data_IF_753393122866
#
_entry.id   IF_753393122866
#
_cell.length_a   1.000
_cell.length_b   1.000
_cell.length_c   1.000
_cell.angle_alpha   90.00
_cell.angle_beta   90.00
_cell.angle_gamma   90.00
#
_symmetry.space_group_name_H-M   'P 1'
#
loop_
_entity.id
_entity.type
_entity.pdbx_description
1 polymer ?
#
# COMPACT_ATOMS: atom_id res chain seq x y z
N UNK A 1 -1.40 38.18 46.84
CA UNK A 1 -1.63 37.84 44.91
C UNK A 1 -0.32 36.88 44.88
N UNK A 2 -1.51 35.85 44.90
CA UNK A 2 -1.10 34.75 44.05
C UNK A 2 -1.67 34.81 41.99
N UNK A 3 -0.16 35.27 41.58
CA UNK A 3 -0.05 34.79 40.24
C UNK A 3 -0.60 33.38 39.52
N UNK A 4 -1.81 32.77 39.07
CA UNK A 4 -2.34 31.89 38.31
C UNK A 4 -1.31 32.00 37.17
N UNK A 5 -0.39 31.05 36.60
CA UNK A 5 0.48 31.10 35.55
C UNK A 5 -0.95 30.04 34.80
N UNK A 6 -1.61 30.36 33.79
CA UNK A 6 -1.89 29.50 32.82
C UNK A 6 -1.16 28.84 31.74
N UNK A 7 -0.78 27.59 31.98
CA UNK A 7 -0.44 27.04 31.01
C UNK A 7 -1.30 26.38 30.15
N UNK A 8 -0.74 26.94 28.50
CA UNK A 8 -1.99 27.01 27.06
C UNK A 8 -1.30 25.55 26.96
N UNK A 9 -1.95 24.31 27.25
CA UNK A 9 -1.93 23.35 26.67
C UNK A 9 -1.97 23.40 24.80
N UNK A 10 -0.44 24.13 23.83
CA UNK A 10 -0.74 23.38 22.44
C UNK A 10 -0.79 21.77 22.16
N UNK A 11 -2.24 21.64 21.99
CA UNK A 11 -2.27 20.41 21.22
C UNK A 11 -1.47 19.82 19.78
N UNK A 12 -0.59 19.91 20.21
CA UNK A 12 0.18 19.29 18.53
C UNK A 12 -0.01 18.21 18.09
N UNK A 13 -1.25 18.40 17.35
CA UNK A 13 -1.51 17.12 16.05
C UNK A 13 -0.70 16.69 15.18
N UNK A 14 -0.38 15.44 15.65
CA UNK A 14 0.45 14.49 15.40
C UNK A 14 -0.07 14.12 13.81
N UNK A 15 0.42 14.62 12.79
CA UNK A 15 -0.45 13.97 11.50
C UNK A 15 0.22 12.39 11.35
N UNK A 16 -0.40 11.57 11.86
CA UNK A 16 -0.29 9.86 11.50
C UNK A 16 -0.63 10.28 9.73
N UNK A 17 -0.03 10.29 9.20
CA UNK A 17 -0.05 10.02 7.90
C UNK A 17 -0.88 8.62 7.74
N UNK A 18 -1.94 8.02 7.80
CA UNK A 18 -1.91 6.66 7.15
C UNK A 18 -1.04 5.86 6.49
N UNK A 19 -0.62 4.56 6.75
CA UNK A 19 0.60 4.42 5.61
C UNK A 19 -0.09 4.21 4.58
N UNK A 20 -1.02 3.89 4.33
CA UNK A 20 -2.27 3.99 2.98
C UNK A 20 -3.05 4.73 3.04
N UNK A 21 -3.66 6.19 2.18
CA UNK A 21 -4.65 6.54 2.26
C UNK A 21 -5.18 6.46 1.08
N UNK A 22 -6.57 6.66 1.51
CA UNK A 22 -7.75 5.76 0.51
C UNK A 22 -7.81 6.56 -0.30
N UNK A 23 -8.09 6.17 -2.00
CA UNK A 23 -8.77 6.72 -3.00
C UNK A 23 -10.00 7.85 -2.36
N UNK A 24 -10.32 8.48 -3.45
CA UNK A 24 -11.83 9.49 -2.91
C UNK A 24 -12.97 8.14 -3.38
N UNK A 25 -12.77 7.69 -4.41
CA UNK A 25 -13.24 6.68 -4.63
C UNK A 25 -13.91 5.59 -3.51
N UNK A 26 -12.85 4.81 -2.80
CA UNK A 26 -12.69 3.78 -2.20
C UNK A 26 -13.65 4.94 -0.49
N UNK A 27 -13.16 5.62 0.02
CA UNK A 27 -14.22 6.76 0.54
C UNK A 27 -15.55 6.73 0.13
N UNK A 28 -15.91 6.95 -0.99
CA UNK A 28 -17.43 6.68 -1.16
C UNK A 28 -18.07 5.75 -0.85
N UNK A 29 -17.27 4.85 -1.23
CA UNK A 29 -17.89 3.57 -1.03
C UNK A 29 -18.96 2.95 0.38
N UNK A 30 -18.63 3.56 1.74
CA UNK A 30 -19.09 3.91 2.82
C UNK A 30 -20.46 4.97 2.74
N UNK A 31 -21.20 5.40 1.76
CA UNK A 31 -21.99 6.31 1.31
C UNK A 31 -23.40 5.18 2.14
N UNK A 32 -24.39 5.72 2.53
CA UNK A 32 -25.62 4.72 2.36
C UNK A 32 -26.06 4.50 1.24
N UNK A 33 -26.92 3.77 0.74
CA UNK A 33 -27.16 3.03 -0.17
C UNK A 33 -28.43 4.31 -1.07
N UNK A 34 -29.03 4.81 -0.10
CA UNK A 34 -29.73 6.21 -0.68
C UNK A 34 -28.99 7.13 -1.48
N UNK A 35 -27.95 7.43 -0.70
CA UNK A 35 -26.78 8.52 -1.81
C UNK A 35 -26.56 7.63 -3.11
N UNK A 36 -26.50 6.73 -3.54
CA UNK A 36 -26.27 5.93 -4.85
C UNK A 36 -27.49 6.33 -5.79
N UNK A 37 -28.43 6.18 -4.89
CA UNK A 37 -29.82 6.58 -5.63
C UNK A 37 -30.38 7.96 -6.27
N UNK A 38 -29.89 8.85 -5.21
CA UNK A 38 -29.07 10.67 -5.74
C UNK A 38 -28.24 11.05 -7.07
N UNK A 39 -28.87 11.98 -7.24
CA UNK A 39 -28.46 12.60 -8.66
C UNK A 39 -27.23 12.86 -7.83
N UNK A 40 -27.04 12.68 -6.90
CA UNK A 40 -25.00 13.54 -6.63
C UNK A 40 -24.24 12.04 -6.87
N UNK A 41 -24.75 11.31 -6.47
CA UNK A 41 -24.36 9.69 -6.40
C UNK A 41 -24.04 9.36 -8.11
N UNK A 42 -25.76 8.88 -8.67
CA UNK A 42 -25.54 9.01 -9.84
C UNK A 42 -24.62 9.57 -10.85
N UNK A 43 -24.18 11.22 -10.54
CA UNK A 43 -23.63 11.76 -11.59
C UNK A 43 -21.87 11.77 -11.14
N UNK A 44 -21.49 11.14 -10.01
CA UNK A 44 -20.39 10.42 -9.57
C UNK A 44 -19.89 9.38 -10.38
N UNK A 45 -21.23 8.18 -10.31
CA UNK A 45 -20.37 7.41 -10.64
C UNK A 45 -20.42 7.08 -12.44
N UNK A 46 -20.99 7.82 -13.48
CA UNK A 46 -20.97 8.15 -14.35
C UNK A 46 -19.40 9.15 -14.45
N UNK A 47 -18.90 9.67 -13.64
CA UNK A 47 -17.98 10.29 -13.92
C UNK A 47 -17.03 8.94 -13.69
N UNK A 48 -16.87 8.11 -12.55
CA UNK A 48 -15.98 6.73 -12.17
C UNK A 48 -16.16 5.92 -13.16
N UNK A 49 -17.24 6.06 -14.20
CA UNK A 49 -17.16 4.98 -15.06
C UNK A 49 -16.86 5.95 -16.54
N UNK A 50 -16.57 7.09 -16.73
CA UNK A 50 -15.88 7.55 -17.73
C UNK A 50 -14.17 7.50 -17.54
N UNK A 51 -13.70 7.11 -16.42
CA UNK A 51 -12.43 7.09 -15.89
C UNK A 51 -11.72 5.72 -16.79
N UNK A 52 -12.92 4.94 -16.51
CA UNK A 52 -12.57 3.57 -16.97
C UNK A 52 -11.56 2.98 -18.18
N UNK A 53 -10.22 2.47 -18.29
CA UNK A 53 -9.66 2.08 -19.12
C UNK A 53 -10.49 1.15 -19.91
N UNK A 54 -9.79 0.24 -21.18
CA UNK A 54 -10.47 -0.56 -22.04
C UNK A 54 -10.44 -1.87 -21.49
N UNK A 55 -9.32 -1.63 -20.70
CA UNK A 55 -8.55 -2.79 -19.97
C UNK A 55 -9.07 -3.19 -18.61
N UNK A 56 -9.69 -1.81 -17.91
CA UNK A 56 -10.81 -2.33 -16.83
C UNK A 56 -10.29 -1.70 -15.53
N UNK A 57 -8.91 -0.64 -15.91
CA UNK A 57 -8.02 -0.33 -14.91
C UNK A 57 -8.29 1.36 -14.71
N UNK A 58 -7.64 2.03 -13.05
CA UNK A 58 -8.34 3.52 -13.23
C UNK A 58 -6.84 4.22 -13.24
N UNK A 59 -6.27 5.19 -13.45
CA UNK A 59 -5.32 6.25 -13.02
C UNK A 59 -5.26 6.84 -11.57
N UNK A 60 -4.29 6.55 -11.35
CA UNK A 60 -3.51 7.07 -10.21
C UNK A 60 -3.69 8.42 -10.12
N UNK A 61 -3.48 8.97 -8.32
CA UNK A 61 -3.16 10.43 -7.96
C UNK A 61 -4.24 11.04 -9.34
N UNK A 62 -5.24 10.99 -9.19
CA UNK A 62 -6.92 12.05 -10.15
C UNK A 62 -7.60 11.65 -9.51
N UNK A 63 -8.65 12.82 -8.76
CA UNK A 63 -9.81 12.52 -8.52
C UNK A 63 -10.69 12.13 -9.34
N UNK A 64 -11.26 10.45 -9.80
CA UNK A 64 -12.21 10.26 -10.54
C UNK A 64 -13.47 10.17 -10.05
N UNK A 65 -14.02 11.21 -9.25
CA UNK A 65 -15.22 11.53 -8.64
C UNK A 65 -15.72 12.94 -9.31
N UNK A 66 -15.11 13.68 -9.01
CA UNK A 66 -15.18 14.73 -9.47
C UNK A 66 -15.53 15.15 -10.81
N UNK A 67 -14.86 15.01 -12.05
CA UNK A 67 -15.53 15.32 -13.10
C UNK A 67 -15.62 13.70 -13.88
N UNK A 68 -16.09 13.81 -14.78
CA UNK A 68 -15.84 13.44 -16.55
C UNK A 68 -14.77 13.16 -17.32
N UNK A 69 -14.37 11.97 -17.47
CA UNK A 69 -12.81 12.16 -18.20
C UNK A 69 -13.18 12.83 -19.83
N UNK A 70 -12.46 13.87 -19.99
CA UNK A 70 -12.93 14.65 -21.33
C UNK A 70 -11.50 14.47 -22.31
N UNK A 71 -10.41 13.50 -21.89
CA UNK A 71 -9.17 13.35 -22.87
C UNK A 71 -9.67 12.27 -23.95
N UNK A 72 -8.18 12.23 -24.66
CA UNK A 72 -8.28 11.30 -24.96
C UNK A 72 -8.65 9.78 -24.54
N UNK A 73 -9.40 8.79 -24.58
CA UNK A 73 -9.52 7.14 -24.19
C UNK A 73 -8.46 6.51 -24.27
N UNK A 74 -7.97 6.75 -25.76
CA UNK A 74 -6.30 6.12 -26.04
C UNK A 74 -5.33 6.24 -25.26
N UNK A 75 -5.36 7.24 -25.18
CA UNK A 75 -4.06 7.78 -23.91
C UNK A 75 -4.26 7.80 -22.39
N UNK A 76 -5.65 6.93 -21.88
CA UNK A 76 -5.44 6.80 -20.81
C UNK A 76 -4.67 5.97 -20.43
N UNK A 77 -4.34 5.14 -19.30
CA UNK A 77 -3.95 4.68 -18.39
C UNK A 77 -4.36 4.46 -17.14
N UNK A 78 -4.39 2.87 -16.72
CA UNK A 78 -4.77 2.56 -15.04
C UNK A 78 -3.52 2.13 -14.58
N UNK A 79 -3.34 1.85 -13.41
CA UNK A 79 -2.51 1.33 -12.68
C UNK A 79 -2.94 0.49 -11.15
N UNK A 80 -2.29 -0.07 -10.26
CA UNK A 80 -2.52 -0.86 -9.23
C UNK A 80 -1.75 0.31 -8.30
N UNK A 81 -1.24 1.31 -8.41
CA UNK A 81 -0.73 1.97 -7.56
C UNK A 81 -1.78 2.75 -6.78
N UNK A 82 -1.18 3.11 -5.68
CA UNK A 82 -1.87 4.36 -4.84
C UNK A 82 -3.15 4.14 -4.59
N UNK A 83 -3.56 2.86 -4.72
CA UNK A 83 -5.16 2.44 -4.49
C UNK A 83 -6.08 2.59 -5.55
N UNK A 84 -5.30 3.24 -6.61
CA UNK A 84 -6.35 3.11 -7.86
C UNK A 84 -6.57 1.78 -8.55
N UNK A 85 -7.48 1.84 -8.94
CA UNK A 85 -8.54 0.69 -9.57
C UNK A 85 -9.19 -0.18 -8.11
N UNK A 86 -8.51 -0.41 -7.33
CA UNK A 86 -8.81 -1.37 -5.87
C UNK A 86 -10.40 -0.36 -5.52
N UNK A 87 -10.05 0.94 -5.14
CA UNK A 87 -11.09 1.75 -4.48
C UNK A 87 -12.38 2.34 -5.32
N UNK A 88 -11.89 2.50 -6.89
CA UNK A 88 -13.21 1.93 -7.75
C UNK A 88 -14.13 1.07 -8.09
N UNK A 89 -13.50 -0.44 -7.68
CA UNK A 89 -14.32 -1.62 -7.83
C UNK A 89 -15.01 -1.67 -6.77
N UNK A 90 -14.12 -1.16 -5.60
CA UNK A 90 -15.18 -1.41 -4.39
C UNK A 90 -16.27 -0.35 -4.27
N UNK A 91 -16.41 0.68 -5.11
CA UNK A 91 -17.52 1.60 -5.07
C UNK A 91 -18.42 1.11 -5.85
N UNK A 92 -18.21 0.50 -7.28
CA UNK A 92 -19.22 -0.16 -8.30
C UNK A 92 -19.94 -1.25 -7.51
N UNK A 93 -18.97 -2.38 -6.78
CA UNK A 93 -19.80 -2.86 -6.37
C UNK A 93 -21.03 -2.45 -5.40
N UNK A 94 -20.45 -1.49 -4.69
CA UNK A 94 -21.68 -0.78 -3.40
C UNK A 94 -22.62 -0.14 -4.49
N UNK A 95 -22.56 0.50 -5.57
CA UNK A 95 -23.43 0.59 -6.62
C UNK A 95 -24.21 -0.06 -7.53
N UNK A 96 -24.08 -1.31 -7.88
CA UNK A 96 -24.68 -2.51 -7.97
C UNK A 96 -25.41 -2.79 -7.49
N UNK A 97 -25.11 -2.98 -6.07
CA UNK A 97 -26.25 -3.57 -5.25
C UNK A 97 -27.32 -2.90 -4.75
N UNK A 98 -26.95 -1.16 -4.15
CA UNK A 98 -27.84 -0.04 -4.43
C UNK A 98 -29.26 -0.25 -5.60
N UNK A 99 -28.46 -0.57 -6.83
CA UNK A 99 -29.08 0.63 -8.01
C UNK A 99 -29.57 -1.03 -8.98
N UNK A 100 -28.96 -2.02 -8.57
CA UNK A 100 -29.25 -2.82 -9.91
C UNK A 100 -28.80 -2.36 -11.14
N UNK A 101 -28.18 -1.02 -11.56
CA UNK A 101 -27.84 -1.21 -12.90
C UNK A 101 -26.47 -1.98 -13.40
N UNK A 102 -26.74 -2.59 -14.22
CA UNK A 102 -25.74 -3.88 -15.27
C UNK A 102 -24.32 -3.02 -15.71
N UNK A 103 -24.71 -1.47 -16.00
CA UNK A 103 -23.49 -0.99 -16.48
C UNK A 103 -22.28 -0.90 -15.26
N UNK A 104 -22.67 -0.75 -14.12
CA UNK A 104 -21.59 -1.09 -12.81
C UNK A 104 -21.36 -2.27 -12.53
N UNK A 105 -21.73 -3.23 -12.28
CA UNK A 105 -21.80 -4.47 -12.83
C UNK A 105 -20.86 -5.12 -13.85
N UNK A 106 -20.92 -5.05 -15.00
CA UNK A 106 -19.89 -5.00 -15.90
C UNK A 106 -18.48 -4.49 -16.09
N UNK A 107 -18.47 -3.03 -15.62
CA UNK A 107 -17.51 -2.29 -15.05
C UNK A 107 -16.44 -3.15 -14.30
N UNK A 108 -17.49 -3.52 -13.03
CA UNK A 108 -16.45 -4.13 -12.12
C UNK A 108 -15.77 -5.42 -12.86
N UNK A 109 -16.33 -6.32 -13.60
CA UNK A 109 -16.58 -7.49 -13.99
C UNK A 109 -14.71 -7.25 -14.64
N UNK A 110 -15.00 -6.53 -15.97
CA UNK A 110 -13.75 -5.88 -16.41
C UNK A 110 -12.93 -5.32 -15.83
N UNK A 111 -12.63 -4.84 -14.46
CA UNK A 111 -11.25 -4.81 -13.90
C UNK A 111 -11.17 -5.72 -12.73
N UNK A 112 -11.94 -6.52 -12.13
CA UNK A 112 -11.78 -7.49 -11.29
C UNK A 112 -11.48 -8.75 -12.42
N UNK A 113 -11.44 -9.27 -13.32
CA UNK A 113 -11.06 -10.04 -14.85
C UNK A 113 -9.47 -9.15 -14.69
N UNK A 114 -9.65 -8.05 -15.07
CA UNK A 114 -7.75 -7.51 -15.30
C UNK A 114 -6.70 -7.39 -13.91
N UNK A 115 -7.54 -7.50 -12.56
CA UNK A 115 -6.75 -7.96 -11.53
C UNK A 115 -5.67 -9.67 -11.20
N UNK A 116 -7.10 -10.09 -11.90
CA UNK A 116 -6.93 -11.82 -11.94
C UNK A 116 -5.57 -11.98 -13.02
N UNK A 117 -6.11 -11.40 -14.78
CA UNK A 117 -5.45 -11.47 -15.35
C UNK A 117 -3.59 -11.15 -15.27
N UNK A 118 -3.69 -9.90 -14.35
CA UNK A 118 -2.38 -9.13 -14.45
C UNK A 118 -1.24 -10.06 -13.21
N UNK A 119 -1.62 -11.14 -12.36
CA UNK A 119 -1.29 -11.87 -11.75
C UNK A 119 0.16 -13.11 -12.49
N UNK A 120 1.32 -12.69 -12.04
CA UNK A 120 2.08 -13.47 -12.66
C UNK A 120 2.14 -14.74 -12.51
N UNK A 121 2.63 -15.61 -12.79
CA UNK A 121 2.90 -17.23 -12.75
C UNK A 121 3.14 -17.72 -11.18
N UNK A 122 4.28 -16.87 -10.69
CA UNK A 122 4.81 -16.97 -9.46
C UNK A 122 3.82 -16.16 -8.19
N UNK A 123 2.46 -15.74 -8.38
CA UNK A 123 1.74 -15.04 -7.65
C UNK A 123 1.98 -13.56 -6.98
N UNK A 124 3.00 -13.13 -7.93
CA UNK A 124 2.24 -11.84 -7.52
C UNK A 124 1.94 -10.17 -8.60
N UNK A 125 2.01 -9.30 -8.02
CA UNK A 125 1.76 -8.56 -9.07
C UNK A 125 2.39 -7.35 -9.74
N UNK A 126 2.57 -6.61 -10.70
CA UNK A 126 2.84 -5.56 -11.31
C UNK A 126 2.42 -4.70 -10.63
N UNK A 127 3.30 -3.25 -10.68
CA UNK A 127 2.38 -2.05 -10.58
C UNK A 127 1.01 -1.47 -11.60
N UNK A 128 1.85 -1.91 -13.05
CA UNK A 128 0.70 -1.56 -14.34
C UNK A 128 0.53 -3.12 -14.85
N UNK A 129 -0.32 -3.16 -15.85
CA UNK A 129 -0.49 -4.17 -16.97
C UNK A 129 -1.60 -3.69 -17.81
N UNK A 130 -1.16 -3.71 -19.02
CA UNK A 130 0.08 -4.47 -19.70
C UNK A 130 1.15 -4.16 -19.01
N UNK A 131 2.34 -4.96 -19.27
CA UNK A 131 3.68 -5.17 -18.74
C UNK A 131 4.65 -3.98 -19.36
N UNK A 132 5.36 -3.37 -19.22
CA UNK A 132 6.81 -2.32 -19.94
C UNK A 132 7.73 -3.48 -19.34
N UNK A 133 9.05 -2.83 -20.23
CA UNK A 133 10.26 -2.79 -19.88
C UNK A 133 10.46 -2.10 -18.83
N UNK A 134 9.88 -1.31 -17.65
CA UNK A 134 10.48 -0.45 -17.09
C UNK A 134 10.25 -1.39 -15.19
N UNK A 135 10.97 -0.26 -14.17
CA UNK A 135 10.74 -0.58 -13.22
C UNK A 135 8.88 -1.83 -12.48
N UNK A 136 8.63 -0.53 -13.02
CA UNK A 136 6.63 -0.96 -13.02
C UNK A 136 6.75 -2.75 -13.12
N UNK A 137 6.90 -3.41 -13.80
CA UNK A 137 6.79 -4.73 -14.05
C UNK A 137 7.15 -5.59 -12.79
N UNK A 138 7.97 -5.22 -11.53
CA UNK A 138 8.13 -5.75 -10.64
C UNK A 138 7.14 -6.14 -9.49
N UNK A 139 7.07 -7.26 -8.90
CA UNK A 139 6.04 -7.63 -7.60
C UNK A 139 6.77 -6.43 -6.90
N UNK A 140 5.25 -5.70 -6.91
CA UNK A 140 5.06 -4.62 -5.83
C UNK A 140 4.47 -4.57 -5.23
N UNK A 141 5.29 -4.13 -4.07
CA UNK A 141 4.70 -3.82 -2.48
C UNK A 141 4.51 -2.70 -2.03
N UNK A 142 5.55 -1.66 -2.77
CA UNK A 142 5.70 -0.04 -2.84
C UNK A 142 3.81 0.69 -2.73
N UNK A 143 3.86 1.52 -1.57
CA UNK A 143 2.61 2.17 -1.66
C UNK A 143 1.48 1.06 -1.34
N UNK A 144 1.79 -0.10 -0.80
CA UNK A 144 0.70 -1.35 -0.30
C UNK A 144 -0.18 -1.87 -1.66
N UNK A 145 0.65 -1.50 -3.14
CA UNK A 145 0.05 -2.04 -4.44
C UNK A 145 -0.76 -3.39 -4.51
N UNK A 146 0.35 -4.50 -4.17
CA UNK A 146 0.01 -6.01 -4.24
C UNK A 146 -1.45 -6.11 -2.94
N UNK A 147 -0.45 -5.61 -1.81
CA UNK A 147 -1.28 -5.77 -0.22
C UNK A 147 -3.03 -5.20 -0.56
N UNK A 148 -3.05 -4.26 -1.24
CA UNK A 148 -4.12 -3.72 -1.80
C UNK A 148 -5.14 -4.64 -2.29
N UNK A 149 -4.64 -5.16 -3.53
CA UNK A 149 -4.76 -5.77 -4.81
C UNK A 149 -5.34 -7.44 -3.88
N UNK A 150 -4.65 -8.27 -2.66
CA UNK A 150 -5.19 -8.92 -2.09
C UNK A 150 -6.16 -8.70 -1.20
N UNK A 151 -6.01 -8.03 -0.30
CA UNK A 151 -7.19 -7.66 0.36
C UNK A 151 -8.74 -7.29 -0.25
N UNK A 152 -8.54 -6.79 -1.39
CA UNK A 152 -9.20 -6.69 -2.24
C UNK A 152 -10.51 -8.05 -2.61
N UNK A 153 -9.21 -8.81 -3.21
CA UNK A 153 -9.58 -10.07 -3.90
C UNK A 153 -10.08 -10.97 -2.79
N UNK A 154 -9.99 -10.86 -1.20
CA UNK A 154 -10.41 -11.64 0.03
C UNK A 154 -11.66 -10.99 0.78
N UNK A 155 -12.03 -9.51 0.07
CA UNK A 155 -12.81 -9.26 0.62
C UNK A 155 -13.99 -9.61 -0.39
N UNK A 156 -13.79 -9.76 -2.00
CA UNK A 156 -14.33 -10.49 -2.91
C UNK A 156 -14.72 -11.54 -2.98
N UNK A 157 -14.42 -12.12 -1.99
CA UNK A 157 -14.64 -14.13 -1.45
C UNK A 157 -15.56 -13.77 -0.55
N UNK A 158 -15.85 -13.00 0.61
CA UNK A 158 -16.39 -12.92 1.57
C UNK A 158 -17.66 -12.09 2.15
N UNK A 159 -17.37 -11.10 1.32
CA UNK A 159 -18.59 -9.39 1.47
C UNK A 159 -19.37 -9.47 1.00
N UNK A 160 -20.56 -9.54 1.37
CA UNK A 160 -21.69 -9.00 0.64
C UNK A 160 -22.17 -8.29 -0.56
N UNK A 161 -21.45 -7.42 -0.57
CA UNK A 161 -21.13 -6.45 -1.74
C UNK A 161 -20.87 -7.10 -2.78
N UNK A 162 -20.17 -7.86 -2.61
CA UNK A 162 -19.77 -8.77 -4.24
C UNK A 162 -20.56 -10.18 -4.37
N UNK A 163 -21.87 -10.53 -3.85
CA UNK A 163 -22.62 -11.52 -3.58
C UNK A 163 -22.56 -11.71 -5.29
N UNK A 164 -22.68 -10.79 -6.09
CA UNK A 164 -22.97 -11.31 -7.02
C UNK A 164 -21.98 -11.76 -8.20
N UNK A 165 -20.87 -12.02 -7.45
CA UNK A 165 -20.06 -12.37 -8.17
C UNK A 165 -20.14 -14.07 -8.34
N UNK A 166 -19.94 -14.80 -9.73
CA UNK A 166 -20.11 -16.11 -10.06
C UNK A 166 -19.25 -16.99 -9.27
N UNK A 167 -19.25 -18.37 -9.41
CA UNK A 167 -18.71 -19.06 -8.42
C UNK A 167 -17.05 -19.37 -8.75
N UNK A 168 -17.02 -19.25 -10.01
CA UNK A 168 -15.36 -19.24 -10.73
C UNK A 168 -14.65 -18.26 -10.53
N UNK A 169 -15.27 -16.76 -10.88
CA UNK A 169 -14.99 -16.00 -10.12
C UNK A 169 -14.04 -15.89 -9.01
N UNK A 170 -15.12 -16.32 -7.85
CA UNK A 170 -14.85 -16.27 -6.42
C UNK A 170 -13.80 -17.35 -6.30
N UNK A 171 -13.50 -18.51 -6.94
CA UNK A 171 -12.78 -19.35 -6.91
C UNK A 171 -11.32 -19.16 -7.28
N UNK A 172 -11.23 -18.34 -8.68
CA UNK A 172 -10.15 -17.48 -9.05
C UNK A 172 -9.28 -16.50 -7.90
N UNK A 173 -10.36 -16.04 -7.63
CA UNK A 173 -10.00 -14.95 -6.33
C UNK A 173 -9.24 -15.54 -5.13
N UNK A 174 -9.74 -16.98 -4.95
CA UNK A 174 -9.12 -17.46 -3.47
C UNK A 174 -7.63 -18.26 -4.86
N UNK A 175 -7.57 -18.46 -5.04
CA UNK A 175 -6.73 -19.18 -5.69
C UNK A 175 -5.13 -18.39 -5.78
N UNK A 176 -5.73 -16.96 -6.16
CA UNK A 176 -4.74 -15.93 -6.90
C UNK A 176 -4.36 -15.68 -5.09
N UNK A 177 -5.06 -15.35 -4.19
CA UNK A 177 -4.68 -14.98 -2.76
C UNK A 177 -3.54 -16.05 -2.29
N UNK A 178 -3.95 -16.98 -2.42
CA UNK A 178 -3.12 -18.39 -1.86
C UNK A 178 -1.77 -18.22 -2.61
N UNK A 179 -1.62 -17.93 -4.00
CA UNK A 179 -0.38 -17.74 -4.93
C UNK A 179 0.20 -16.40 -4.58
N UNK A 180 -0.54 -15.49 -3.91
CA UNK A 180 -0.02 -13.86 -3.93
C UNK A 180 0.52 -14.32 -2.45
N UNK A 181 0.06 -15.00 -1.11
CA UNK A 181 0.76 -15.55 0.11
C UNK A 181 2.13 -16.18 0.04
N UNK A 182 1.80 -17.42 -0.88
CA UNK A 182 3.16 -17.89 -1.04
C UNK A 182 4.41 -17.07 -1.89
N UNK A 183 4.06 -16.40 -3.21
CA UNK A 183 4.81 -15.35 -3.62
C UNK A 183 5.44 -14.43 -2.44
N UNK A 184 4.55 -13.86 -1.93
CA UNK A 184 5.08 -12.53 -0.23
C UNK A 184 6.23 -13.52 0.62
N UNK A 185 6.16 -15.11 0.66
CA UNK A 185 6.61 -16.32 1.74
C UNK A 185 8.13 -15.80 0.89
N UNK A 186 8.04 -16.16 -0.50
CA UNK A 186 9.27 -16.29 -1.48
C UNK A 186 10.18 -15.05 -1.57
N UNK A 187 9.65 -14.22 -1.80
CA UNK A 187 10.44 -12.66 -1.56
C UNK A 187 10.45 -12.55 -0.51
N UNK A 188 10.14 -13.01 0.57
CA UNK A 188 11.48 -12.36 2.05
C UNK A 188 12.78 -12.55 1.67
N UNK A 189 13.48 -11.20 2.17
CA UNK A 189 14.86 -11.34 1.77
C UNK A 189 15.49 -12.03 2.99
N UNK A 190 16.24 -13.03 2.74
CA UNK A 190 17.05 -14.01 3.64
C UNK A 190 18.70 -13.09 3.65
N UNK A 191 19.01 -12.75 5.23
CA UNK A 191 20.50 -12.40 5.07
C UNK A 191 20.81 -13.14 6.15
N UNK A 192 22.39 -14.42 5.62
CA UNK A 192 23.22 -14.63 6.43
C UNK A 192 22.11 -16.04 7.44
N UNK A 193 21.20 -16.49 6.35
CA UNK A 193 20.22 -17.52 6.49
C UNK A 193 19.14 -17.20 7.08
N UNK A 194 19.19 -15.95 7.44
CA UNK A 194 18.05 -15.68 8.50
C UNK A 194 17.11 -14.71 7.73
N UNK A 195 15.69 -14.88 7.55
CA UNK A 195 14.72 -14.00 6.85
C UNK A 195 14.52 -12.86 7.67
N UNK A 196 14.39 -11.82 6.94
CA UNK A 196 14.14 -10.76 7.80
C UNK A 196 12.93 -10.20 7.36
N UNK A 197 12.76 -9.31 6.59
CA UNK A 197 11.44 -8.64 5.82
C UNK A 197 11.37 -8.13 4.32
N UNK A 198 10.75 -7.45 3.54
CA UNK A 198 10.86 -7.16 1.99
C UNK A 198 11.51 -5.88 1.66
N UNK A 199 11.56 -5.85 0.27
CA UNK A 199 12.07 -4.87 -0.65
C UNK A 199 10.41 -4.15 -0.72
N UNK A 200 10.82 -2.79 -1.28
CA UNK A 200 9.50 -2.50 -1.96
C UNK A 200 8.75 -2.74 -2.78
N UNK A 201 9.65 -3.42 -3.82
CA UNK A 201 9.60 -4.42 -5.17
C UNK A 201 10.70 -5.62 -5.29
N UNK A 202 9.97 -6.64 -6.15
CA UNK A 202 10.85 -7.43 -6.15
C UNK A 202 10.59 -7.66 -7.46
N UNK A 203 12.03 -8.41 -7.60
CA UNK A 203 11.89 -9.13 -9.46
C UNK A 203 11.46 -10.32 -10.03
N UNK A 204 10.28 -10.16 -10.86
CA UNK A 204 9.14 -10.52 -11.24
C UNK A 204 9.74 -12.05 -11.41
N UNK A 205 10.81 -12.40 -11.60
CA UNK A 205 11.45 -14.09 -11.92
C UNK A 205 12.47 -14.68 -11.11
N UNK A 206 12.71 -13.68 -10.55
CA UNK A 206 14.47 -14.40 -9.31
C UNK A 206 13.49 -13.92 -8.12
N UNK A 207 12.56 -12.89 -7.85
CA UNK A 207 11.97 -12.87 -6.77
C UNK A 207 13.10 -11.71 -5.54
N UNK A 208 14.28 -11.57 -6.23
CA UNK A 208 15.39 -11.09 -5.17
C UNK A 208 14.67 -9.44 -5.15
N UNK A 209 15.24 -9.00 -4.42
CA UNK A 209 15.12 -7.48 -3.90
C UNK A 209 15.74 -6.82 -5.14
N UNK A 210 14.63 -5.37 -6.09
CA UNK A 210 15.28 -5.27 -7.04
C UNK A 210 15.08 -3.17 -6.74
N UNK A 211 15.70 -2.64 -7.26
CA UNK A 211 15.25 -1.25 -7.56
C UNK A 211 14.13 -1.02 -8.72
N UNK A 212 13.77 0.67 -8.19
CA UNK A 212 12.50 0.93 -8.84
C UNK A 212 12.90 2.57 -9.32
N UNK A 213 12.54 3.97 -8.71
CA UNK A 213 12.98 4.90 -9.32
C UNK A 213 14.39 4.99 -8.95
N UNK A 214 15.43 5.78 -9.59
CA UNK A 214 17.02 6.58 -9.03
C UNK A 214 17.11 6.45 -7.49
N UNK A 215 16.38 6.87 -6.44
CA UNK A 215 16.00 7.23 -5.26
C UNK A 215 15.54 5.90 -4.47
N UNK A 216 14.80 5.01 -5.23
CA UNK A 216 14.77 3.62 -4.98
C UNK A 216 15.38 2.23 -4.92
N UNK A 217 16.43 2.27 -3.94
CA UNK A 217 17.30 1.06 -4.27
C UNK A 217 17.23 0.29 -3.63
N UNK A 218 17.23 -1.36 -4.34
CA UNK A 218 17.21 -2.69 -3.63
C UNK A 218 17.72 -2.48 -2.37
N UNK A 219 16.71 -2.90 -1.61
CA UNK A 219 16.81 -2.94 0.17
C UNK A 219 15.76 -3.42 0.69
N UNK A 220 16.13 -3.26 2.65
CA UNK A 220 15.04 -3.87 3.40
C UNK A 220 13.97 -2.29 3.16
N UNK A 221 13.03 -2.74 3.49
CA UNK A 221 11.57 -1.90 3.31
C UNK A 221 11.04 -1.68 4.75
N UNK A 222 11.18 -0.33 5.33
CA UNK A 222 11.19 -0.01 6.78
C UNK A 222 8.75 0.17 6.55
N UNK A 223 9.08 1.07 5.80
CA UNK A 223 7.67 1.36 4.92
C UNK A 223 6.17 -0.17 4.30
N UNK A 224 6.79 -0.54 3.42
CA UNK A 224 6.16 -1.36 3.05
C UNK A 224 6.27 -2.62 3.47
N UNK A 225 7.20 -2.95 4.05
CA UNK A 225 7.02 -4.48 5.03
C UNK A 225 5.96 -4.36 6.40
N UNK A 226 6.18 -3.23 6.65
CA UNK A 226 4.94 -2.68 7.77
C UNK A 226 3.55 -3.69 7.16
N UNK A 227 3.09 -3.05 6.02
CA UNK A 227 1.82 -3.56 5.26
C UNK A 227 2.19 -4.98 5.38
N UNK A 228 2.92 -5.31 4.41
CA UNK A 228 2.52 -6.89 4.47
C UNK A 228 2.94 -8.01 5.87
N UNK A 229 3.59 -7.63 7.11
CA UNK A 229 3.08 -8.23 8.06
C UNK A 229 1.79 -8.05 9.03
N UNK A 230 1.46 -6.81 8.48
CA UNK A 230 -0.13 -6.47 8.96
C UNK A 230 -1.13 -7.29 8.52
N UNK A 231 -1.12 -7.34 7.40
CA UNK A 231 -1.43 -8.11 5.73
C UNK A 231 -1.47 -9.86 6.16
N UNK A 232 -0.22 -10.54 6.45
CA UNK A 232 0.05 -11.98 6.72
C UNK A 232 -0.91 -12.24 8.38
N UNK A 233 -0.66 -11.24 9.08
CA UNK A 233 -1.13 -11.53 10.68
C UNK A 233 -2.73 -11.63 10.31
N UNK A 234 -3.24 -11.24 9.54
CA UNK A 234 -5.15 -11.21 9.60
C UNK A 234 -5.17 -12.26 8.43
N UNK A 235 -4.80 -13.35 8.29
CA UNK A 235 -5.01 -14.51 7.58
C UNK A 235 -5.63 -15.76 9.36
N UNK A 236 -6.42 -15.96 8.53
CA UNK A 236 -7.41 -16.75 9.48
C UNK A 236 -6.67 -18.36 10.19
N UNK A 237 -6.06 -18.59 8.98
CA UNK A 237 -4.95 -19.93 9.06
C UNK A 237 -3.81 -19.68 8.58
N UNK A 238 -2.82 -19.16 8.92
CA UNK A 238 -1.46 -18.79 8.02
C UNK A 238 -0.82 -20.27 8.00
N UNK A 239 -0.30 -20.39 7.03
CA UNK A 239 0.43 -22.05 7.34
C UNK A 239 2.21 -21.68 8.36
N UNK A 240 2.86 -22.65 8.94
CA UNK A 240 3.87 -22.51 9.24
C UNK A 240 4.78 -21.79 8.93
N UNK A 241 5.11 -21.31 7.44
CA UNK A 241 5.70 -20.85 6.47
C UNK A 241 5.69 -19.12 6.75
N UNK A 242 4.02 -18.87 6.76
CA UNK A 242 3.68 -17.79 6.59
C UNK A 242 3.99 -17.07 8.30
N UNK A 243 3.75 -17.75 9.11
CA UNK A 243 3.92 -18.28 10.57
C UNK A 243 5.78 -17.33 10.98
N UNK A 244 6.74 -18.33 10.37
CA UNK A 244 7.97 -18.17 10.32
C UNK A 244 8.05 -16.58 9.88
N UNK A 245 7.75 -16.34 8.58
CA UNK A 245 8.35 -15.09 7.91
C UNK A 245 7.35 -13.88 8.60
N UNK A 246 6.40 -13.85 9.33
CA UNK A 246 5.85 -13.19 10.44
C UNK A 246 6.58 -12.91 11.89
N UNK A 247 7.30 -14.14 12.15
CA UNK A 247 8.13 -13.74 13.29
C UNK A 247 9.21 -13.39 13.28
N UNK A 248 10.08 -13.49 11.73
CA UNK A 248 11.58 -13.23 11.59
C UNK A 248 10.95 -11.55 11.46
N UNK A 249 10.37 -11.45 10.48
CA UNK A 249 10.18 -9.60 10.48
C UNK A 249 9.50 -8.91 11.49
N UNK A 250 8.66 -9.38 12.14
CA UNK A 250 8.62 -8.74 13.87
C UNK A 250 10.04 -8.52 14.51
N UNK A 251 10.71 -9.69 14.78
CA UNK A 251 12.19 -10.18 14.69
C UNK A 251 13.13 -8.86 14.55
N UNK A 252 13.02 -8.58 13.01
CA UNK A 252 13.58 -8.01 12.73
C UNK A 252 13.24 -6.11 12.80
N UNK A 253 11.90 -5.63 12.83
CA UNK A 253 11.87 -4.80 13.72
C UNK A 253 11.74 -4.26 14.48
N UNK A 254 11.79 -5.15 15.66
CA UNK A 254 12.24 -4.71 16.89
C UNK A 254 13.48 -4.85 17.40
N UNK A 255 14.49 -5.06 16.16
CA UNK A 255 16.33 -4.56 16.23
C UNK A 255 16.21 -3.71 15.10
N UNK A 256 15.38 -2.87 14.33
CA UNK A 256 15.83 -2.03 13.51
C UNK A 256 15.43 -0.36 13.71
N UNK A 257 15.04 -0.73 14.92
CA UNK A 257 14.38 0.12 15.86
C UNK A 257 15.23 1.53 16.15
N UNK A 258 14.92 3.08 15.77
CA UNK A 258 15.79 3.93 15.71
C UNK A 258 15.39 4.73 17.22
N UNK A 259 15.56 4.83 18.06
CA UNK A 259 15.16 5.38 19.36
C UNK A 259 15.91 6.46 19.49
N UNK A 260 15.23 7.59 20.83
CA UNK A 260 15.96 8.77 20.71
C UNK A 260 16.03 9.92 20.18
N UNK A 261 15.02 9.62 19.01
CA UNK A 261 14.70 10.92 18.05
C UNK A 261 13.54 10.97 17.60
N UNK A 262 13.28 12.22 17.30
CA UNK A 262 11.89 12.65 16.51
C UNK A 262 12.14 13.07 14.60
N UNK A 263 11.11 12.82 14.01
CA UNK A 263 11.19 13.09 12.94
C UNK A 263 10.65 14.17 12.69
N UNK A 264 10.92 15.67 12.54
CA UNK A 264 10.02 16.88 12.61
C UNK A 264 10.53 17.61 11.73
N UNK A 265 9.75 18.69 11.40
CA UNK A 265 9.93 19.84 10.18
C UNK A 265 10.20 20.99 10.76
N UNK A 266 11.23 21.72 11.16
CA UNK A 266 11.37 22.96 10.83
C UNK A 266 12.49 23.25 10.14
N UNK A 267 12.43 24.92 10.39
CA UNK A 267 12.29 25.73 8.60
C UNK A 267 12.15 25.60 7.50
N UNK A 268 11.32 24.56 7.52
CA UNK A 268 11.05 24.39 6.05
C UNK A 268 11.67 22.92 5.68
N UNK A 269 12.53 22.47 6.31
CA UNK A 269 13.26 21.37 6.52
C UNK A 269 12.99 19.90 7.55
N UNK A 270 13.40 19.26 6.89
CA UNK A 270 13.06 18.07 7.28
C UNK A 270 14.19 17.09 8.07
N UNK A 271 14.40 16.84 9.46
CA UNK A 271 15.32 16.62 9.91
C UNK A 271 15.32 15.75 11.40
N UNK A 272 16.28 14.83 11.65
CA UNK A 272 16.04 13.82 12.87
C UNK A 272 16.75 14.73 14.05
N UNK A 273 15.66 15.45 15.15
CA UNK A 273 16.10 16.01 16.77
C UNK A 273 16.23 15.15 17.67
N UNK A 274 17.13 14.95 18.49
CA UNK A 274 17.43 14.33 19.87
C UNK A 274 16.08 14.42 20.65
N UNK A 275 15.21 13.40 20.58
CA UNK A 275 14.37 13.80 21.78
C UNK A 275 14.68 12.14 22.52
N UNK A 276 14.88 12.34 23.57
CA UNK A 276 14.80 10.62 24.59
C UNK A 276 13.30 10.14 24.83
N UNK A 277 12.55 11.06 24.97
CA UNK A 277 11.03 10.58 25.31
C UNK A 277 10.20 9.98 24.17
N UNK A 278 10.92 10.62 22.69
CA UNK A 278 9.95 10.02 21.41
C UNK A 278 9.85 8.53 21.58
N UNK A 279 8.84 8.33 20.85
CA UNK A 279 8.59 6.81 20.28
C UNK A 279 9.59 5.88 19.21
N UNK A 280 9.99 4.84 18.94
CA UNK A 280 10.96 4.48 18.22
C UNK A 280 10.08 5.27 16.81
N UNK A 281 11.41 5.09 15.39
CA UNK A 281 11.34 5.03 14.70
C UNK A 281 11.88 4.52 13.73
N UNK A 282 11.61 4.41 12.27
CA UNK A 282 12.15 3.21 11.41
C UNK A 282 12.25 4.03 10.10
N UNK A 283 13.76 3.80 9.25
CA UNK A 283 13.82 4.10 8.30
C UNK A 283 13.15 3.85 7.06
N UNK A 284 13.18 4.41 6.36
CA UNK A 284 12.39 3.60 4.83
C UNK A 284 12.98 2.37 4.13
N UNK A 285 14.27 2.65 4.21
CA UNK A 285 15.23 2.21 3.72
C UNK A 285 16.38 1.47 4.71
N UNK A 286 16.93 0.40 4.47
CA UNK A 286 18.07 -0.13 4.92
C UNK A 286 18.86 -0.98 3.78
N UNK A 287 20.08 -0.96 4.34
CA UNK A 287 20.97 -1.91 3.23
C UNK A 287 20.83 -3.43 4.14
N UNK A 288 20.78 -4.42 2.48
CA UNK A 288 20.73 -5.23 2.80
C UNK A 288 22.13 -5.99 3.19
N UNK A 289 22.41 -6.54 4.08
CA UNK A 289 23.17 -7.37 5.13
C UNK A 289 23.41 -6.09 6.16
N UNK A 290 23.76 -5.28 5.94
CA UNK A 290 24.62 -4.35 6.76
C UNK A 290 23.29 -4.03 8.14
N UNK A 291 22.35 -3.97 7.59
CA UNK A 291 20.78 -3.23 8.59
C UNK A 291 21.27 -2.26 8.83
N UNK A 292 21.67 -0.88 7.92
CA UNK A 292 22.42 0.27 8.21
C UNK A 292 21.19 1.32 7.84
N UNK A 293 20.36 2.20 8.22
CA UNK A 293 19.78 3.01 7.45
C UNK A 293 20.22 3.60 6.15
N UNK A 294 19.91 3.98 5.00
CA UNK A 294 20.66 5.24 4.09
C UNK A 294 18.89 5.97 3.53
N UNK A 295 19.59 6.86 2.85
CA UNK A 295 18.84 7.72 2.40
C UNK A 295 19.65 8.29 0.33
N UNK A 296 18.72 8.03 -0.25
CA UNK A 296 19.38 8.44 -1.68
C UNK A 296 18.50 9.72 -2.37
N UNK A 297 19.30 10.19 -3.24
CA UNK A 297 18.90 11.43 -4.07
C UNK A 297 18.31 11.38 -6.12
N UNK A 298 18.10 11.72 -6.87
CA UNK A 298 17.52 11.57 -8.05
C UNK A 298 18.55 11.11 -8.38
N UNK A 299 20.56 11.42 -8.43
CA UNK A 299 21.52 10.91 -8.14
C UNK A 299 21.54 9.21 -8.46
N UNK A 300 21.08 8.51 -7.67
CA UNK A 300 21.28 7.49 -7.06
C UNK A 300 22.15 7.06 -6.48
N UNK A 301 22.58 7.57 -5.30
CA UNK A 301 23.84 7.79 -4.68
C UNK A 301 23.32 7.87 -3.36
N UNK A 302 24.12 6.62 -2.52
CA UNK A 302 23.72 6.10 -1.10
C UNK A 302 24.14 7.30 -0.48
N UNK A 303 23.60 7.57 1.26
CA UNK A 303 24.01 8.80 1.85
C UNK A 303 23.62 8.08 2.67
N UNK A 304 24.25 8.47 4.00
CA UNK A 304 23.93 7.94 5.33
C UNK A 304 23.50 8.91 6.58
N UNK A 305 23.01 10.12 5.94
CA UNK A 305 22.48 11.24 6.55
C UNK A 305 21.49 11.66 5.70
N UNK A 306 20.52 12.16 6.31
CA UNK A 306 18.96 12.82 5.62
C UNK A 306 19.60 14.39 5.01
N UNK A 307 20.96 14.92 6.03
CA UNK A 307 20.70 16.27 5.64
C UNK A 307 22.14 15.99 4.50
N UNK A 308 22.11 15.03 3.92
CA UNK A 308 23.38 15.07 2.95
C UNK A 308 22.36 15.17 1.20
N UNK A 309 20.95 14.32 1.08
CA UNK A 309 19.94 14.40 -0.11
C UNK A 309 19.61 15.89 0.06
N UNK A 310 18.94 16.13 -1.01
CA UNK A 310 18.66 17.44 -1.53
C UNK A 310 17.04 17.75 -0.96
N UNK A 311 17.06 19.18 -0.33
CA UNK A 311 15.53 19.73 0.27
C UNK A 311 14.70 19.17 -0.76
N UNK A 312 14.34 18.75 -2.18
CA UNK A 312 12.94 18.47 -3.08
C UNK A 312 12.66 16.76 -2.32
N UNK A 313 13.43 15.95 -2.09
CA UNK A 313 13.58 14.83 -1.80
C UNK A 313 13.26 14.65 -0.11
N UNK A 314 14.56 15.36 0.41
CA UNK A 314 14.11 15.29 1.77
C UNK A 314 12.40 15.44 2.56
N UNK A 315 12.22 16.85 1.51
CA UNK A 315 11.28 16.61 2.14
C UNK A 315 9.83 16.22 1.54
N UNK A 316 10.15 15.80 0.25
CA UNK A 316 8.83 15.59 -0.31
C UNK A 316 8.60 14.09 -0.47
N UNK A 317 9.44 13.34 0.34
CA UNK A 317 9.36 11.65 0.73
C UNK A 317 9.23 11.69 2.25
N UNK A 318 8.97 10.45 2.60
CA UNK A 318 8.67 10.13 4.51
C UNK A 318 10.17 9.04 4.12
N UNK A 319 11.34 9.57 4.43
CA UNK A 319 12.33 8.98 4.93
C UNK A 319 12.18 8.29 6.50
N UNK A 320 11.64 8.39 7.42
CA UNK A 320 11.37 7.81 8.77
C UNK A 320 10.07 8.01 9.23
N UNK A 321 9.85 6.68 9.63
CA UNK A 321 7.67 6.46 10.36
C UNK A 321 8.23 5.90 11.20
N UNK A 322 7.03 5.67 12.08
CA UNK A 322 6.53 4.82 13.08
C UNK A 322 6.04 3.53 12.48
N UNK A 323 6.06 3.16 11.55
CA UNK A 323 5.55 1.82 11.08
C UNK A 323 5.55 0.97 11.69
N UNK A 324 6.66 0.77 12.59
CA UNK A 324 6.59 -1.01 13.60
C UNK A 324 5.97 -0.52 14.56
N UNK A 325 5.63 0.20 14.65
CA UNK A 325 4.97 0.45 16.17
C UNK A 325 3.30 -0.53 15.52
N UNK A 326 2.63 -0.10 14.47
CA UNK A 326 1.73 -0.85 13.88
C UNK A 326 1.87 -2.26 13.81
N UNK A 327 3.09 -2.65 13.52
CA UNK A 327 3.61 -4.22 13.83
C UNK A 327 3.57 -4.79 14.58
N UNK A 328 4.00 -4.01 15.72
CA UNK A 328 4.34 -4.56 16.96
C UNK A 328 2.67 -4.57 17.57
N UNK A 329 1.76 -3.93 17.55
CA UNK A 329 0.17 -3.73 17.76
C UNK A 329 -0.73 -4.86 17.30
N UNK A 330 -0.40 -5.09 16.16
CA UNK A 330 -1.11 -6.46 15.87
C UNK A 330 -0.60 -7.39 15.97
N UNK A 331 0.77 -7.47 15.77
CA UNK A 331 1.74 -9.07 16.71
C UNK A 331 1.00 -9.49 17.92
N UNK A 332 1.26 -8.37 18.96
CA UNK A 332 0.62 -8.51 20.27
C UNK A 332 -1.01 -9.34 20.55
N UNK A 333 -1.27 -8.98 19.58
CA UNK A 333 -3.00 -9.47 19.45
C UNK A 333 -3.33 -10.93 18.39
N UNK A 334 -1.79 -10.86 18.08
CA UNK A 334 -2.04 -12.50 16.48
C UNK A 334 -2.19 -13.57 17.82
N UNK A 335 -2.74 -14.30 17.07
CA UNK A 335 -2.88 -15.75 18.27
C UNK A 335 -1.94 -16.81 17.75
N UNK A 336 -1.38 -16.87 16.73
CA UNK A 336 -0.55 -17.71 16.29
C UNK A 336 1.18 -17.29 16.14
N UNK A 337 1.40 -16.42 17.25
CA UNK A 337 2.68 -16.30 17.47
C UNK A 337 3.36 -17.08 18.11
#
# INVERSE_FOLDING_TARGET
>A
MLRHCCIALLALLSFTAPLLADTAAAGLAKKPDSWFQSDDGRQTLEHILSWQTEQGDWPKNTDTTRKAFSGDRAKLRGTFDNGATSGELRLLARAFRATGDQRYEKAFLTGFDHILRAQYPNGGWPQYYPLSKQYHRHITFNDGSMIRIMEFLRDATTAEDFAFLDEGRRAAAEKALERGVDCIVKCQVVVDGRPTVWCAQHDEVSLAATSARSYELASLSGAESAGVLIFLMNLDQPSPDVVRAVNSGVAWFDGAKIEGYRYVRSGGERKLQEDPSAGPLWARFYEIKSNRPFFCDRDGVVKYQIEQIGAERRNGYAWYGNWGEKVAKAYSKWPHR
#
